data_IF_789770684712
#
_entry.id   IF_789770684712
#
_cell.length_a   1.000
_cell.length_b   1.000
_cell.length_c   1.000
_cell.angle_alpha   90.00
_cell.angle_beta   90.00
_cell.angle_gamma   90.00
#
_symmetry.space_group_name_H-M   'P 1'
#
loop_
_entity.id
_entity.type
_entity.pdbx_description
1 polymer ?
#
# COMPACT_ATOMS: atom_id res chain seq x y z
N UNK A 1 3.23 35.88 -52.15
CA UNK A 1 4.02 35.08 -51.15
C UNK A 1 2.99 34.14 -49.95
N UNK A 2 2.44 33.12 -49.87
CA UNK A 2 1.44 32.74 -49.13
C UNK A 2 2.44 31.65 -47.69
N UNK A 3 2.24 32.46 -46.62
CA UNK A 3 2.88 32.36 -45.53
C UNK A 3 2.06 30.88 -45.22
N UNK A 4 2.86 29.71 -44.99
CA UNK A 4 2.16 28.07 -44.72
C UNK A 4 2.18 28.52 -42.94
N UNK A 5 1.52 28.85 -41.95
CA UNK A 5 1.97 28.57 -40.58
C UNK A 5 1.34 27.31 -40.13
N UNK A 6 2.60 26.03 -40.14
CA UNK A 6 1.75 25.08 -39.32
C UNK A 6 2.24 25.39 -38.04
N UNK A 7 0.74 24.52 -37.18
CA UNK A 7 0.39 24.28 -35.69
C UNK A 7 1.23 23.62 -35.31
N UNK A 8 2.23 23.80 -34.62
CA UNK A 8 3.18 22.75 -33.39
C UNK A 8 1.83 21.99 -32.26
N UNK A 9 1.77 21.06 -33.01
CA UNK A 9 0.53 19.87 -31.77
C UNK A 9 1.80 19.16 -31.07
N UNK A 10 1.75 20.22 -29.94
CA UNK A 10 2.29 19.93 -28.15
C UNK A 10 1.51 18.63 -27.88
N UNK A 11 2.20 17.64 -27.54
CA UNK A 11 1.90 16.27 -27.26
C UNK A 11 1.92 16.64 -26.15
N UNK A 12 1.24 16.66 -25.22
CA UNK A 12 0.79 16.80 -23.17
C UNK A 12 1.32 15.30 -23.48
N UNK A 13 2.42 15.12 -22.58
CA UNK A 13 2.90 13.99 -22.00
C UNK A 13 2.19 13.80 -20.55
N UNK A 14 1.32 13.24 -20.72
CA UNK A 14 0.62 13.13 -18.78
C UNK A 14 1.73 12.02 -18.62
N UNK A 15 2.23 13.04 -17.45
CA UNK A 15 3.32 12.31 -16.64
C UNK A 15 2.32 11.71 -15.14
N UNK A 16 1.80 10.62 -15.71
CA UNK A 16 1.56 9.70 -14.66
C UNK A 16 2.25 10.00 -13.21
N UNK A 17 2.32 10.69 -12.09
CA UNK A 17 3.20 10.88 -11.24
C UNK A 17 3.22 10.07 -10.26
N UNK A 18 2.07 9.05 -9.91
CA UNK A 18 1.73 8.65 -8.53
C UNK A 18 0.87 7.63 -8.79
N UNK A 19 0.72 6.99 -7.92
CA UNK A 19 -0.18 5.37 -8.56
C UNK A 19 -0.77 4.81 -7.05
N UNK A 20 -1.70 3.65 -7.46
CA UNK A 20 -2.42 3.15 -6.39
C UNK A 20 -2.36 1.27 -7.09
N UNK A 21 -2.81 0.31 -6.29
CA UNK A 21 -3.34 -0.79 -6.01
C UNK A 21 -4.74 -0.50 -7.60
N UNK A 22 -4.80 -1.35 -8.31
CA UNK A 22 -5.43 -1.39 -9.44
C UNK A 22 -6.38 -2.55 -9.67
N UNK A 23 -5.95 -3.36 -9.71
CA UNK A 23 -6.31 -5.02 -9.49
C UNK A 23 -5.62 -6.11 -8.32
N UNK A 24 -6.38 -6.99 -8.01
CA UNK A 24 -5.54 -8.32 -6.76
C UNK A 24 -6.51 -9.36 -7.38
N UNK A 25 -5.18 -10.38 -7.81
CA UNK A 25 -5.27 -11.70 -7.99
C UNK A 25 -5.07 -12.57 -7.05
N UNK A 26 -5.91 -13.22 -6.80
CA UNK A 26 -6.03 -14.54 -5.69
C UNK A 26 -6.20 -15.98 -6.34
N UNK A 27 -5.62 -16.56 -6.53
CA UNK A 27 -5.52 -18.18 -7.30
C UNK A 27 -6.06 -17.53 -8.85
N UNK A 28 -7.32 -17.94 -9.17
CA UNK A 28 -7.85 -17.43 -10.36
C UNK A 28 -8.30 -16.45 -10.75
N UNK A 29 -9.00 -15.60 -9.25
CA UNK A 29 -9.91 -14.27 -9.29
C UNK A 29 -9.61 -13.53 -9.21
N UNK A 30 -9.45 -12.39 -10.11
CA UNK A 30 -9.71 -10.97 -10.35
C UNK A 30 -11.02 -10.47 -9.58
N UNK A 31 -10.17 -9.36 -8.58
CA UNK A 31 -10.86 -8.03 -7.93
C UNK A 31 -10.36 -6.83 -8.11
N UNK A 32 -11.48 -5.92 -8.76
CA UNK A 32 -10.78 -4.67 -8.70
C UNK A 32 -10.04 -3.93 -7.80
N UNK A 33 -9.20 -3.17 -7.56
CA UNK A 33 -8.79 -2.00 -6.46
C UNK A 33 -9.81 -1.36 -6.75
N UNK A 34 -10.10 0.03 -5.30
CA UNK A 34 -10.90 0.93 -5.68
C UNK A 34 -10.18 2.33 -6.64
N UNK A 35 -10.80 2.33 -7.95
CA UNK A 35 -10.70 3.26 -8.85
C UNK A 35 -11.16 4.55 -8.37
N UNK A 36 -9.79 5.57 -7.84
CA UNK A 36 -10.76 6.58 -7.36
C UNK A 36 -10.89 7.94 -8.54
N UNK A 37 -10.77 7.79 -9.87
CA UNK A 37 -11.08 8.27 -10.45
C UNK A 37 -12.23 7.55 -11.55
N UNK A 38 -12.99 6.94 -11.46
CA UNK A 38 -13.88 6.08 -12.09
C UNK A 38 -14.95 5.48 -10.76
N UNK A 39 -15.13 4.59 -9.42
CA UNK A 39 -15.72 4.34 -8.95
C UNK A 39 -17.03 5.30 -8.21
N UNK A 40 -16.27 6.69 -8.08
CA UNK A 40 -17.30 7.75 -7.59
C UNK A 40 -18.17 8.42 -9.02
N UNK A 41 -18.00 7.84 -9.86
CA UNK A 41 -18.86 8.60 -11.16
C UNK A 41 -19.62 6.91 -11.35
N UNK A 42 -20.17 6.13 -10.84
CA UNK A 42 -21.18 5.07 -11.30
C UNK A 42 -22.05 5.03 -10.03
N UNK A 43 -22.89 4.99 -10.69
CA UNK A 43 -24.39 4.68 -9.75
C UNK A 43 -25.22 3.40 -10.03
N UNK A 44 -24.95 2.05 -9.04
CA UNK A 44 -24.35 2.20 -7.74
C UNK A 44 -23.33 2.47 -7.89
N UNK A 45 -22.03 2.69 -7.15
CA UNK A 45 -21.42 2.77 -6.72
C UNK A 45 -20.85 1.06 -6.91
N UNK A 46 -19.62 0.50 -7.42
CA UNK A 46 -19.70 -0.81 -7.46
C UNK A 46 -18.44 -1.09 -6.01
N UNK A 47 -19.44 -2.31 -5.51
CA UNK A 47 -19.16 -2.98 -4.28
C UNK A 47 -17.28 -3.32 -4.61
N UNK A 48 -16.31 -3.00 -3.56
CA UNK A 48 -15.25 -3.35 -3.82
C UNK A 48 -14.40 -4.42 -2.16
N UNK A 49 -13.20 -5.31 -2.26
CA UNK A 49 -12.94 -5.48 -1.51
C UNK A 49 -11.77 -4.73 -0.83
N UNK A 50 -11.85 -3.69 -1.46
CA UNK A 50 -10.51 -2.71 -1.37
C UNK A 50 -11.10 -1.17 -0.25
N UNK A 51 -10.54 -0.71 0.37
CA UNK A 51 -11.17 0.58 0.85
C UNK A 51 -10.46 1.84 -0.07
N UNK A 52 -11.82 3.08 -0.07
CA UNK A 52 -11.78 3.61 -0.85
C UNK A 52 -10.48 4.38 -0.63
N UNK A 53 -9.84 5.47 -1.41
CA UNK A 53 -8.99 6.05 -1.48
C UNK A 53 -9.24 7.82 -2.28
N UNK A 54 -8.56 9.17 -1.94
CA UNK A 54 -8.53 10.04 -2.39
C UNK A 54 -8.24 10.19 -3.89
N UNK A 55 -7.52 9.77 -3.87
CA UNK A 55 -6.59 9.42 -5.86
C UNK A 55 -5.20 8.32 -5.57
N UNK A 56 -4.42 9.06 -6.13
CA UNK A 56 -3.19 8.51 -6.51
C UNK A 56 -1.95 9.11 -5.28
N UNK A 57 -2.18 10.35 -4.72
CA UNK A 57 -1.22 11.52 -4.32
C UNK A 57 -1.26 10.35 -2.89
N UNK A 58 -0.24 10.72 -2.22
CA UNK A 58 0.72 10.03 -0.87
C UNK A 58 -0.03 10.59 0.37
N UNK A 59 0.14 10.19 1.49
CA UNK A 59 -0.04 10.42 2.93
C UNK A 59 1.53 10.67 3.01
N UNK A 60 1.46 12.03 3.82
CA UNK A 60 3.09 12.99 4.41
C UNK A 60 3.17 13.03 5.28
N UNK A 61 1.72 13.16 6.25
CA UNK A 61 2.18 13.56 7.33
C UNK A 61 1.64 11.91 8.38
N UNK A 62 2.71 11.57 8.85
CA UNK A 62 2.47 9.94 9.46
C UNK A 62 2.04 10.17 10.53
N UNK A 63 1.45 11.53 11.16
CA UNK A 63 0.71 11.32 12.46
C UNK A 63 -0.75 11.61 12.63
N UNK A 64 -1.40 11.38 10.80
CA UNK A 64 -2.29 11.74 10.79
C UNK A 64 -3.07 10.22 10.24
N UNK A 65 -4.15 9.99 10.38
CA UNK A 65 -5.09 8.61 10.71
C UNK A 65 -4.99 8.36 9.18
N UNK A 66 -4.73 9.17 8.08
CA UNK A 66 -4.57 8.81 6.61
C UNK A 66 -3.63 7.41 6.04
N UNK A 67 -2.28 7.81 7.21
CA UNK A 67 -1.56 6.52 7.12
C UNK A 67 -1.99 4.92 7.51
N UNK A 68 -3.06 5.02 7.35
CA UNK A 68 -3.43 3.12 8.05
C UNK A 68 -3.95 3.01 6.69
N UNK A 69 -4.97 3.59 5.97
CA UNK A 69 -5.76 3.01 4.47
C UNK A 69 -5.82 4.42 3.55
N UNK A 70 -5.05 4.70 3.62
CA UNK A 70 -5.42 5.97 2.69
C UNK A 70 -6.51 6.91 3.19
N UNK A 71 -5.76 8.26 2.65
CA UNK A 71 -6.98 9.41 3.16
C UNK A 71 -6.46 10.89 2.77
N UNK A 72 -7.17 11.71 3.20
CA UNK A 72 -6.94 13.00 3.23
C UNK A 72 -8.05 13.85 4.26
N UNK A 73 -7.73 13.90 5.49
CA UNK A 73 -8.46 14.48 6.42
C UNK A 73 -8.52 15.80 6.39
N UNK A 74 -7.03 16.98 5.89
CA UNK A 74 -7.33 17.69 5.73
C UNK A 74 -7.71 18.70 4.36
N UNK A 75 -8.21 17.51 3.45
CA UNK A 75 -9.45 17.87 2.13
C UNK A 75 -10.65 17.49 2.68
N UNK A 76 -11.16 17.18 4.01
CA UNK A 76 -12.55 16.94 4.27
C UNK A 76 -12.83 14.81 3.59
N UNK A 77 -11.90 14.33 3.67
CA UNK A 77 -12.06 13.03 3.03
C UNK A 77 -11.86 11.71 4.16
N UNK A 78 -12.57 11.08 3.93
CA UNK A 78 -12.15 9.80 5.22
C UNK A 78 -12.25 8.59 4.73
N UNK A 79 -11.79 7.79 4.86
CA UNK A 79 -11.66 5.95 4.22
C UNK A 79 -12.54 5.39 5.13
N UNK A 80 -13.19 5.04 4.69
CA UNK A 80 -14.49 4.15 5.19
C UNK A 80 -13.78 2.43 4.91
N UNK A 81 -14.31 1.88 5.57
CA UNK A 81 -14.41 -0.24 5.25
C UNK A 81 -14.87 -0.22 4.22
N UNK A 82 -14.21 -1.47 3.42
CA UNK A 82 -14.91 -1.83 2.03
C UNK A 82 -16.05 -2.22 2.53
N UNK A 83 -17.35 -2.29 1.50
CA UNK A 83 -18.47 -2.87 1.73
C UNK A 83 -18.60 -4.67 1.44
N UNK A 84 -17.71 -5.39 1.11
CA UNK A 84 -17.50 -6.49 1.07
C UNK A 84 -15.65 -7.42 1.08
N UNK A 85 -15.12 -8.25 1.44
CA UNK A 85 -14.37 -9.17 1.43
C UNK A 85 -14.42 -10.13 0.69
N UNK A 86 -13.00 -10.63 0.20
CA UNK A 86 -12.20 -11.95 -0.25
C UNK A 86 -11.92 -12.80 0.51
N UNK A 87 -12.97 -14.41 0.31
CA UNK A 87 -12.21 -15.28 0.61
C UNK A 87 -10.77 -15.87 0.21
N UNK A 88 -10.42 -16.61 0.99
CA UNK A 88 -8.77 -17.10 0.88
C UNK A 88 -7.97 -17.78 1.45
N UNK A 89 -7.62 -18.62 1.44
CA UNK A 89 -6.85 -20.05 2.35
C UNK A 89 -5.61 -19.24 3.09
N UNK A 90 -5.34 -19.30 4.03
CA UNK A 90 -3.70 -19.41 4.82
C UNK A 90 -2.60 -19.93 3.73
N UNK A 91 -1.53 -18.99 3.78
CA UNK A 91 -0.40 -19.77 2.57
C UNK A 91 -0.70 -19.21 1.21
N UNK A 92 -1.91 -18.69 0.83
CA UNK A 92 -2.22 -18.24 -0.53
C UNK A 92 -1.52 -16.66 -0.56
N UNK A 93 -1.24 -17.30 -1.98
CA UNK A 93 -0.45 -16.01 -2.40
C UNK A 93 -1.70 -15.28 -2.92
N UNK A 94 -0.95 -13.28 -2.84
CA UNK A 94 -1.96 -12.22 -3.28
C UNK A 94 -1.07 -11.79 -4.01
N UNK A 95 -1.67 -11.67 -5.66
CA UNK A 95 -1.10 -10.62 -5.96
C UNK A 95 -1.79 -8.88 -6.33
N UNK A 96 -0.64 -8.19 -6.48
CA UNK A 96 -1.19 -6.76 -5.86
C UNK A 96 -0.63 -5.76 -7.37
N UNK A 97 -1.53 -5.69 -8.01
CA UNK A 97 -1.39 -4.72 -9.61
C UNK A 97 -1.30 -3.23 -8.94
N UNK A 98 -0.27 -2.59 -9.41
CA UNK A 98 0.07 -1.12 -9.02
C UNK A 98 -0.07 -0.29 -10.83
N UNK A 99 -1.54 0.09 -10.26
CA UNK A 99 -0.92 1.42 -11.52
C UNK A 99 0.45 1.81 -12.01
N UNK A 100 1.41 2.03 -12.99
CA UNK A 100 2.14 2.35 -13.88
C UNK A 100 2.98 3.53 -12.58
N UNK A 101 4.21 2.56 -11.84
CA UNK A 101 4.91 3.46 -11.00
C UNK A 101 5.74 4.76 -11.76
N UNK A 102 6.04 5.44 -10.92
CA UNK A 102 7.31 6.49 -11.40
C UNK A 102 8.84 6.03 -10.96
N UNK A 103 9.77 6.35 -11.93
CA UNK A 103 10.93 5.93 -11.69
C UNK A 103 11.47 6.45 -11.10
N UNK A 104 10.95 7.63 -10.60
CA UNK A 104 11.81 8.45 -9.65
C UNK A 104 11.31 7.45 -8.13
N UNK A 105 10.42 7.25 -7.67
CA UNK A 105 9.63 6.59 -6.95
C UNK A 105 10.04 5.74 -5.88
N UNK A 106 11.48 5.81 -5.81
CA UNK A 106 12.34 4.67 -4.93
C UNK A 106 12.05 4.54 -3.69
N UNK A 107 11.92 3.48 -3.22
CA UNK A 107 11.67 2.94 -1.85
C UNK A 107 11.47 1.70 -1.61
N UNK A 108 10.61 1.32 -0.46
CA UNK A 108 10.44 -0.09 0.11
C UNK A 108 9.04 -0.40 -0.04
N UNK A 109 8.62 -1.66 -0.52
CA UNK A 109 7.19 -2.09 -0.11
C UNK A 109 7.31 -2.98 1.06
N UNK A 110 6.30 -2.95 1.67
CA UNK A 110 6.07 -3.33 2.92
C UNK A 110 4.17 -3.67 2.96
N UNK A 111 4.16 -5.09 3.38
CA UNK A 111 2.51 -5.40 3.85
C UNK A 111 2.15 -6.18 4.98
N UNK A 112 1.16 -5.35 6.22
CA UNK A 112 1.21 -5.69 7.32
C UNK A 112 -0.89 -6.72 6.85
N UNK A 113 -1.11 -6.77 8.19
CA UNK A 113 -2.17 -7.69 8.30
C UNK A 113 -2.67 -7.19 9.47
N UNK A 114 -4.08 -6.87 9.86
CA UNK A 114 -4.89 -7.00 11.11
C UNK A 114 -5.81 -7.47 11.23
N UNK A 115 -6.22 -8.50 12.21
CA UNK A 115 -7.61 -9.23 12.44
C UNK A 115 -8.74 -8.27 13.00
N UNK A 116 -9.58 -8.53 12.61
CA UNK A 116 -10.63 -7.71 12.80
C UNK A 116 -11.50 -8.33 14.06
N UNK A 117 -11.64 -7.81 14.91
CA UNK A 117 -12.70 -8.28 16.44
C UNK A 117 -14.14 -8.50 15.80
N UNK A 118 -14.26 -7.60 14.87
CA UNK A 118 -16.22 -8.18 14.32
C UNK A 118 -16.12 -7.80 12.77
N UNK A 119 -17.24 -7.79 12.62
CA UNK A 119 -17.66 -7.63 10.95
C UNK A 119 -16.49 -6.82 10.43
N UNK A 120 -15.54 -6.79 9.53
CA UNK A 120 -14.59 -5.90 9.50
C UNK A 120 -15.18 -5.08 8.16
N UNK A 121 -16.28 -5.38 7.39
CA UNK A 121 -17.36 -3.97 6.89
C UNK A 121 -17.45 -3.37 7.78
N UNK A 122 -17.78 -3.13 9.14
CA UNK A 122 -17.79 -2.13 10.16
C UNK A 122 -16.84 -1.49 11.02
N UNK A 123 -15.72 -2.32 10.67
CA UNK A 123 -14.39 -1.98 11.60
C UNK A 123 -13.30 -1.29 10.95
N UNK A 124 -13.17 0.10 11.85
CA UNK A 124 -11.74 0.33 11.79
C UNK A 124 -10.79 0.81 12.88
N UNK A 125 -9.35 0.02 12.71
CA UNK A 125 -8.37 0.08 13.56
C UNK A 125 -8.47 1.09 14.55
N UNK A 126 -8.70 2.47 13.83
CA UNK A 126 -8.06 3.65 14.43
C UNK A 126 -6.53 3.68 15.19
N UNK A 127 -6.46 3.88 15.94
CA UNK A 127 -4.64 4.11 16.59
C UNK A 127 -4.35 2.89 17.76
N UNK A 128 -5.70 1.74 17.41
CA UNK A 128 -5.08 0.77 18.04
C UNK A 128 -3.75 -0.31 17.50
N UNK A 129 -2.93 -1.02 18.49
CA UNK A 129 -1.90 -1.74 17.67
C UNK A 129 -2.35 -3.08 17.71
N UNK A 130 -2.17 -2.95 16.56
CA UNK A 130 -3.78 -4.26 15.80
C UNK A 130 -2.50 -5.24 14.27
N UNK A 131 -2.13 -4.05 14.29
CA UNK A 131 -0.91 -4.50 12.57
C UNK A 131 0.31 -5.36 12.72
N UNK A 132 0.26 -6.17 12.19
CA UNK A 132 1.69 -7.07 12.18
C UNK A 132 2.19 -7.14 10.68
N UNK A 133 3.31 -7.16 10.70
CA UNK A 133 3.96 -7.03 9.49
C UNK A 133 4.03 -8.69 8.62
N UNK A 134 3.88 -9.06 7.34
CA UNK A 134 3.90 -10.05 7.39
C UNK A 134 4.48 -10.25 5.58
N UNK A 135 5.08 -9.28 5.25
CA UNK A 135 6.18 -8.96 3.79
C UNK A 135 6.64 -7.68 3.86
N UNK A 136 7.93 -7.37 3.65
CA UNK A 136 8.80 -6.42 3.07
C UNK A 136 9.89 -6.81 1.64
N UNK A 137 10.22 -5.77 1.06
CA UNK A 137 10.96 -5.81 0.09
C UNK A 137 11.60 -4.51 -0.18
N UNK A 138 12.96 -4.14 0.74
CA UNK A 138 13.47 -2.81 0.32
C UNK A 138 14.20 -2.78 -0.65
N UNK A 139 15.84 -2.26 -0.32
CA UNK A 139 17.28 -1.87 -1.37
C UNK A 139 17.95 -3.31 -1.20
N UNK A 140 18.05 -3.39 -2.46
CA UNK A 140 18.84 -5.21 -2.87
C UNK A 140 20.22 -4.70 -2.67
N UNK A 141 21.05 -5.61 -2.32
CA UNK A 141 22.55 -5.62 -1.95
C UNK A 141 23.26 -4.87 -3.15
N UNK A 142 22.76 -5.03 -4.69
CA UNK A 142 23.13 -4.59 -6.00
C UNK A 142 22.63 -3.42 -6.25
N UNK A 143 21.30 -2.62 -5.22
CA UNK A 143 21.33 -1.00 -5.02
C UNK A 143 19.67 -1.01 -5.77
N UNK A 144 19.10 -2.08 -6.30
CA UNK A 144 17.94 -1.96 -6.95
C UNK A 144 16.98 -1.78 -5.93
N UNK A 145 15.89 -0.67 -6.19
CA UNK A 145 14.68 -0.92 -5.09
C UNK A 145 13.22 -1.45 -5.53
N UNK A 146 12.33 -1.97 -4.84
CA UNK A 146 11.65 -2.62 -4.41
C UNK A 146 10.35 -1.58 -5.37
N UNK A 147 9.93 -0.86 -4.86
CA UNK A 147 9.15 0.30 -5.39
C UNK A 147 9.35 0.17 -7.34
N UNK A 148 10.42 0.61 -7.47
CA UNK A 148 11.03 1.24 -8.91
C UNK A 148 11.39 -0.04 -9.49
N UNK A 149 12.42 -0.78 -9.57
CA UNK A 149 13.25 -1.70 -10.48
C UNK A 149 12.82 -3.20 -10.24
N UNK A 150 12.15 -3.60 -8.84
CA UNK A 150 11.56 -5.31 -9.01
C UNK A 150 10.21 -4.90 -9.23
N UNK A 151 9.41 -4.05 -8.87
CA UNK A 151 7.91 -3.52 -9.32
C UNK A 151 8.09 -3.63 -10.15
N UNK A 152 8.74 -2.60 -11.46
CA UNK A 152 8.71 -2.77 -12.60
C UNK A 152 9.01 -3.85 -13.58
N UNK A 153 10.32 -4.93 -13.01
CA UNK A 153 10.29 -5.91 -13.68
C UNK A 153 9.51 -7.17 -13.33
N UNK A 154 8.50 -6.67 -12.82
CA UNK A 154 7.49 -7.66 -12.21
C UNK A 154 6.38 -7.26 -12.53
N UNK A 155 6.22 -6.24 -14.01
CA UNK A 155 4.98 -5.98 -15.07
C UNK A 155 3.87 -5.22 -13.49
N UNK A 156 4.35 -4.39 -12.50
CA UNK A 156 3.60 -3.46 -11.61
C UNK A 156 3.27 -4.51 -10.61
N UNK A 157 3.82 -5.48 -10.71
CA UNK A 157 2.92 -6.80 -9.61
C UNK A 157 4.07 -7.09 -8.36
N UNK A 158 3.55 -6.82 -7.24
CA UNK A 158 3.85 -7.37 -5.85
C UNK A 158 3.60 -8.79 -5.70
N UNK A 159 3.88 -9.34 -5.33
CA UNK A 159 3.38 -11.14 -4.76
C UNK A 159 3.95 -10.97 -2.86
N UNK A 160 3.08 -11.28 -2.45
CA UNK A 160 3.10 -11.27 -1.28
C UNK A 160 2.08 -13.20 -0.57
N UNK A 161 2.77 -13.73 0.46
CA UNK A 161 2.14 -14.68 0.78
C UNK A 161 1.24 -14.39 2.23
N UNK A 162 -0.05 -15.32 2.29
CA UNK A 162 -0.79 -14.81 3.58
C UNK A 162 0.09 -16.11 4.60
N UNK A 163 0.70 -16.02 6.34
CA UNK A 163 1.07 -16.85 6.54
C UNK A 163 0.26 -18.09 6.72
N UNK A 164 1.10 -19.28 6.53
CA UNK A 164 0.18 -20.17 6.67
C UNK A 164 -0.56 -20.98 7.80
N UNK A 165 0.20 -20.56 8.99
CA UNK A 165 -0.10 -21.12 9.94
C UNK A 165 -0.85 -20.07 11.10
N UNK A 166 -1.45 -18.93 10.21
CA UNK A 166 -2.43 -17.85 10.82
C UNK A 166 -3.50 -18.50 10.83
N UNK A 167 -4.32 -18.04 12.34
CA UNK A 167 -5.53 -18.63 12.83
C UNK A 167 -6.18 -18.09 11.58
N UNK A 168 -7.46 -18.46 11.20
CA UNK A 168 -8.90 -17.96 10.33
C UNK A 168 -9.64 -16.90 11.44
N UNK A 169 -10.20 -16.16 10.49
CA UNK A 169 -10.96 -14.71 10.26
C UNK A 169 -10.44 -13.98 9.38
N UNK A 170 -11.66 -12.13 10.02
CA UNK A 170 -11.34 -11.71 8.89
C UNK A 170 -9.99 -10.93 9.37
N UNK A 171 -9.48 -10.16 7.81
CA UNK A 171 -8.03 -9.89 7.95
C UNK A 171 -8.13 -8.24 7.07
N UNK A 172 -7.68 -7.20 7.91
CA UNK A 172 -7.37 -5.94 6.64
C UNK A 172 -6.03 -6.28 6.12
N UNK A 173 -5.51 -6.29 5.01
CA UNK A 173 -4.14 -6.21 4.50
C UNK A 173 -4.27 -4.53 4.13
N UNK A 174 -2.72 -3.94 4.88
CA UNK A 174 -2.53 -3.08 4.66
C UNK A 174 -1.03 -3.08 4.05
N UNK A 175 -1.39 -3.18 2.38
CA UNK A 175 0.34 -2.73 1.42
C UNK A 175 0.48 -1.43 1.48
N UNK A 176 1.85 -1.08 1.37
CA UNK A 176 2.17 0.10 1.02
C UNK A 176 3.54 0.56 0.31
N UNK A 177 3.51 1.39 -0.48
CA UNK A 177 4.53 2.09 -1.21
C UNK A 177 5.28 3.26 -0.36
N UNK A 178 6.38 3.12 0.56
CA UNK A 178 7.47 4.35 0.32
C UNK A 178 8.45 4.85 -0.03
N UNK A 179 7.86 6.29 -1.27
CA UNK A 179 8.74 6.81 -2.09
C UNK A 179 9.71 7.66 -1.12
N UNK A 180 10.76 7.44 -1.46
CA UNK A 180 11.91 7.95 -0.70
C UNK A 180 12.71 9.47 -1.21
N UNK A 181 12.22 9.43 -2.72
CA UNK A 181 13.18 10.69 -3.35
C UNK A 181 12.97 12.00 -2.67
N UNK A 182 11.88 11.81 -1.98
CA UNK A 182 12.54 13.43 -1.17
C UNK A 182 12.67 13.31 0.18
N UNK A 183 13.00 12.09 0.64
CA UNK A 183 13.14 11.66 1.67
C UNK A 183 14.22 12.21 2.86
N UNK A 184 15.31 12.52 2.33
CA UNK A 184 16.06 13.79 2.91
C UNK A 184 16.18 14.50 4.39
N UNK A 185 14.48 14.95 4.86
CA UNK A 185 14.18 15.49 5.87
C UNK A 185 13.01 15.38 6.02
N UNK A 186 11.93 15.42 7.56
CA UNK A 186 10.76 15.51 7.66
C UNK A 186 10.18 16.79 7.66
N UNK A 187 8.67 16.81 7.00
CA UNK A 187 8.44 15.61 6.25
C UNK A 187 8.88 15.77 4.77
N UNK A 188 8.68 14.59 4.55
CA UNK A 188 9.40 13.95 2.85
C UNK A 188 9.44 12.61 2.52
N UNK A 189 9.28 11.92 2.92
CA UNK A 189 8.66 10.14 2.95
C UNK A 189 7.21 10.42 2.40
N UNK A 190 6.83 9.79 1.83
CA UNK A 190 5.36 9.88 0.96
C UNK A 190 4.94 8.21 0.69
N UNK A 191 4.32 8.14 1.91
CA UNK A 191 3.24 7.02 2.09
C UNK A 191 2.55 6.69 0.92
N UNK A 192 2.15 5.85 0.47
CA UNK A 192 0.95 5.36 -0.52
C UNK A 192 0.05 3.47 -0.18
N UNK A 193 -0.56 3.73 1.09
CA UNK A 193 -1.29 2.79 1.94
C UNK A 193 -2.74 2.30 0.81
N UNK A 194 -2.73 0.80 0.69
CA UNK A 194 -3.81 0.57 0.39
C UNK A 194 -4.62 -0.50 0.98
N UNK A 195 -5.59 -0.52 1.48
CA UNK A 195 -6.23 -1.45 2.36
C UNK A 195 -7.47 -2.67 1.86
N UNK A 196 -7.28 -3.65 1.56
CA UNK A 196 -7.87 -4.88 0.98
C UNK A 196 -8.51 -5.71 2.34
N UNK A 197 -9.85 -6.27 2.17
CA UNK A 197 -10.49 -6.62 3.41
C UNK A 197 -10.73 -8.38 2.76
N UNK A 198 -10.49 -8.89 3.79
CA UNK A 198 -10.27 -10.63 3.66
C UNK A 198 -10.81 -11.61 4.33
N UNK A 199 -11.65 -12.80 4.50
CA UNK A 199 -11.74 -13.97 4.76
C UNK A 199 -10.63 -14.95 4.90
N UNK A 200 -9.80 -14.88 5.60
CA UNK A 200 -8.71 -16.13 5.59
C UNK A 200 -9.34 -17.29 6.35
N UNK A 201 -9.00 -18.07 5.90
CA UNK A 201 -9.63 -19.59 5.91
C UNK A 201 -8.57 -20.45 6.35
N UNK A 202 -8.71 -21.66 6.91
CA UNK A 202 -7.63 -23.16 6.99
C UNK A 202 -7.60 -23.35 8.34
N UNK A 203 -6.49 -24.15 9.14
CA UNK A 203 -6.72 -24.88 10.01
C UNK A 203 -5.54 -23.87 11.01
N UNK A 204 -4.81 -22.89 10.73
CA UNK A 204 -3.90 -22.61 11.39
C UNK A 204 -4.31 -21.93 12.57
N UNK A 205 -3.74 -21.82 13.79
CA UNK A 205 -3.58 -21.44 15.39
C UNK A 205 -2.73 -20.44 15.49
N UNK A 206 -1.78 -20.19 14.89
CA UNK A 206 -0.56 -19.16 15.23
C UNK A 206 -1.44 -16.99 14.97
N UNK A 207 -0.80 -16.80 16.13
CA UNK A 207 -1.31 -15.34 16.11
C UNK A 207 0.15 -14.42 16.85
N UNK A 208 0.66 -13.60 16.23
CA UNK A 208 1.71 -12.53 16.57
C UNK A 208 1.35 -12.59 18.34
N UNK A 209 2.56 -12.11 18.80
CA UNK A 209 2.58 -11.33 20.27
C UNK A 209 2.70 -10.31 19.91
N UNK A 210 2.27 -9.25 21.18
CA UNK A 210 2.23 -7.86 20.97
C UNK A 210 3.83 -7.52 20.46
N UNK A 211 4.94 -7.48 20.71
CA UNK A 211 6.07 -7.39 20.07
C UNK A 211 5.92 -7.31 18.57
N UNK A 212 5.00 -7.50 18.13
CA UNK A 212 5.25 -7.37 16.64
C UNK A 212 3.67 -6.57 15.97
N UNK A 213 2.82 -6.35 17.16
CA UNK A 213 1.79 -5.70 16.63
C UNK A 213 1.66 -3.87 16.74
N UNK A 214 1.69 -3.26 16.44
CA UNK A 214 2.01 -1.42 16.04
C UNK A 214 0.55 -0.76 15.27
N UNK A 215 0.50 0.57 15.82
CA UNK A 215 -0.91 1.04 15.60
C UNK A 215 -0.25 2.00 13.76
N UNK A 216 -1.07 2.41 13.70
CA UNK A 216 -1.18 3.26 12.11
C UNK A 216 -2.40 4.27 12.57
N UNK A 217 -1.92 5.49 13.19
CA UNK A 217 -0.59 5.84 12.82
C UNK A 217 0.09 5.40 14.45
N UNK A 218 1.54 5.51 14.06
CA UNK A 218 2.09 5.20 15.65
C UNK A 218 3.51 4.89 15.13
N UNK A 219 3.39 3.50 14.55
CA UNK A 219 4.36 3.01 13.61
C UNK A 219 6.12 3.70 12.87
N UNK A 220 5.40 4.73 12.74
CA UNK A 220 6.11 5.37 11.53
C UNK A 220 5.98 6.77 12.04
N UNK A 221 7.40 7.36 12.48
CA UNK A 221 7.93 9.08 13.08
C UNK A 221 9.24 9.39 12.20
N UNK A 222 9.56 10.65 12.43
CA UNK A 222 10.41 10.71 11.62
C UNK A 222 11.76 10.15 12.41
N UNK A 223 11.67 10.03 13.46
CA UNK A 223 13.45 9.20 14.24
C UNK A 223 12.72 7.47 13.82
N UNK A 224 11.59 7.17 12.78
CA UNK A 224 11.38 5.78 12.76
C UNK A 224 12.85 5.69 11.84
N UNK A 225 13.55 4.61 11.62
CA UNK A 225 14.72 3.86 11.00
C UNK A 225 13.85 3.84 9.42
N UNK A 226 14.55 4.71 8.60
CA UNK A 226 14.28 4.33 6.83
C UNK A 226 13.08 5.85 6.34
N UNK A 227 12.45 6.34 7.52
CA UNK A 227 11.53 7.56 7.30
C UNK A 227 12.42 8.83 7.12
N UNK A 228 13.32 9.36 7.56
CA UNK A 228 14.10 10.40 7.07
C UNK A 228 15.93 9.43 6.36
N UNK A 229 15.59 9.40 5.64
CA UNK A 229 16.81 8.96 4.62
C UNK A 229 16.98 9.49 3.40
N UNK A 230 18.49 9.71 2.80
CA UNK A 230 18.87 10.10 1.69
C UNK A 230 19.30 9.13 0.71
N UNK A 231 18.48 8.77 0.02
CA UNK A 231 18.17 7.42 -1.24
C UNK A 231 18.98 7.61 -1.78
N UNK A 232 19.96 8.93 -2.02
CA UNK A 232 20.77 9.40 -3.16
C UNK A 232 22.74 9.13 -2.66
N UNK A 233 22.51 9.36 -1.42
CA UNK A 233 24.26 9.17 -0.82
C UNK A 233 24.23 8.04 -0.06
N UNK A 234 23.59 7.27 0.33
CA UNK A 234 23.60 6.31 1.73
C UNK A 234 23.51 4.83 1.08
N UNK A 235 24.85 4.36 1.03
CA UNK A 235 24.92 3.08 0.05
C UNK A 235 24.81 1.89 1.54
N UNK A 236 24.71 2.26 2.84
CA UNK A 236 24.49 1.30 3.75
C UNK A 236 23.09 0.77 3.44
N UNK A 237 22.50 -0.86 3.90
CA UNK A 237 21.91 -1.34 3.71
C UNK A 237 20.55 -0.91 4.43
N UNK A 238 19.67 -0.23 3.73
CA UNK A 238 18.32 0.31 3.58
C UNK A 238 17.57 -0.36 5.15
N UNK A 239 17.13 0.45 6.33
CA UNK A 239 16.33 0.11 7.51
C UNK A 239 15.54 0.29 7.12
N UNK A 240 14.61 -1.02 6.53
CA UNK A 240 12.51 -0.98 6.30
C UNK A 240 12.17 -0.76 7.69
N UNK A 241 11.41 0.58 7.46
CA UNK A 241 10.51 0.69 8.74
C UNK A 241 9.15 0.18 9.34
N UNK A 242 9.49 0.10 10.92
CA UNK A 242 8.19 -0.92 11.04
C UNK A 242 8.74 -1.82 11.87
N UNK A 243 7.40 -2.94 12.32
CA UNK A 243 8.13 -4.33 13.57
C UNK A 243 8.88 -5.13 12.51
N UNK A 244 9.52 -6.65 13.15
CA UNK A 244 10.01 -7.55 11.99
C UNK A 244 8.61 -8.13 11.42
N UNK A 245 8.89 -8.93 10.66
CA UNK A 245 8.43 -9.85 10.27
C UNK A 245 7.89 -11.04 10.76
N UNK A 246 6.63 -10.94 10.77
CA UNK A 246 6.15 -12.25 11.54
C UNK A 246 5.44 -13.44 9.92
N UNK A 247 6.09 -14.38 10.27
CA UNK A 247 6.28 -15.45 9.19
C UNK A 247 5.18 -16.50 9.26
N UNK A 248 4.36 -16.55 10.54
CA UNK A 248 3.63 -17.63 11.01
C UNK A 248 4.40 -18.42 12.27
#
# INVERSE_FOLDING_TARGET
MLSLLLPLLSAITLVKAHGYVQDIVIGSTHYSGYLPYTDPYYNPVPERIVRQIPGNGPVTDLSLIDVQCNGYTDGNYYTAPAPIYATVAAGSQLHLNWTTWPDSHIGPMITYMAKAPSDITQWMPGTSEVWFKVAESGKTSDGKWAATDILTENDSIYTFTIPASLEPGQYIVRHEIIALHAAYVYPGAQVYPSCIQLQVTGSGTSFPTSDYLVAFPGAYTAATPGIVYDAYTNTSAYPIPGPEVWSG
#
